data_IF_058853128992
#
_entry.id   IF_058853128992
#
_cell.length_a   1.000
_cell.length_b   1.000
_cell.length_c   1.000
_cell.angle_alpha   90.00
_cell.angle_beta   90.00
_cell.angle_gamma   90.00
#
_symmetry.space_group_name_H-M   'P 1'
#
loop_
_entity.id
_entity.type
_entity.pdbx_description
1 polymer ?
#
# COMPACT_ATOMS: atom_id res chain seq x y z
N UNK A 1 -74.23 -27.16 -77.03
CA UNK A 1 -72.80 -26.53 -77.36
C UNK A 1 -72.76 -25.95 -75.76
N UNK A 2 -71.80 -26.82 -75.36
CA UNK A 2 -71.43 -26.81 -73.78
C UNK A 2 -70.56 -25.64 -73.41
N UNK A 3 -70.55 -24.68 -72.33
CA UNK A 3 -69.65 -23.74 -72.69
C UNK A 3 -68.45 -24.10 -71.56
N UNK A 4 -67.18 -24.54 -71.52
CA UNK A 4 -66.15 -24.45 -71.46
C UNK A 4 -66.45 -23.90 -70.20
N UNK A 5 -66.51 -24.35 -68.26
CA UNK A 5 -66.35 -23.78 -66.88
C UNK A 5 -65.06 -23.75 -67.28
N UNK A 6 -64.53 -22.18 -67.17
CA UNK A 6 -63.41 -21.97 -66.52
C UNK A 6 -62.60 -22.37 -64.85
N UNK A 7 -63.25 -23.71 -64.79
CA UNK A 7 -62.80 -24.18 -63.36
C UNK A 7 -61.09 -24.32 -63.24
N UNK A 8 -60.52 -23.36 -62.47
CA UNK A 8 -59.09 -23.63 -62.17
C UNK A 8 -58.32 -22.30 -62.11
N UNK A 9 -58.58 -20.82 -62.28
CA UNK A 9 -57.95 -20.13 -61.79
C UNK A 9 -58.41 -19.03 -60.56
N UNK A 10 -57.84 -19.16 -59.33
CA UNK A 10 -58.24 -18.44 -58.13
C UNK A 10 -57.30 -17.34 -58.38
N UNK A 11 -57.46 -16.50 -57.93
CA UNK A 11 -56.74 -15.20 -57.63
C UNK A 11 -55.53 -16.19 -56.25
N UNK A 12 -53.95 -15.33 -56.60
CA UNK A 12 -53.11 -16.19 -55.49
C UNK A 12 -53.17 -15.06 -54.09
N UNK A 13 -54.24 -14.52 -54.14
CA UNK A 13 -54.20 -13.44 -53.27
C UNK A 13 -54.56 -13.67 -51.95
N UNK A 14 -53.67 -14.34 -50.52
CA UNK A 14 -54.15 -15.13 -49.51
C UNK A 14 -54.43 -14.70 -48.07
N UNK A 15 -53.21 -13.40 -48.17
CA UNK A 15 -52.53 -12.81 -47.00
C UNK A 15 -53.98 -11.76 -46.43
N UNK A 16 -54.46 -12.26 -45.33
CA UNK A 16 -55.15 -11.25 -44.05
C UNK A 16 -53.69 -10.49 -43.65
N UNK A 17 -53.78 -8.91 -43.58
CA UNK A 17 -53.03 -8.10 -42.61
C UNK A 17 -53.61 -7.54 -41.04
N UNK A 18 -54.11 -8.56 -40.18
CA UNK A 18 -54.25 -7.95 -39.77
C UNK A 18 -53.71 -8.44 -38.36
N UNK A 19 -52.19 -8.63 -38.91
CA UNK A 19 -51.36 -9.30 -37.28
C UNK A 19 -49.47 -9.01 -38.10
N UNK A 20 -49.41 -7.89 -38.50
CA UNK A 20 -48.24 -8.01 -38.52
C UNK A 20 -47.34 -6.75 -37.26
N UNK A 21 -46.33 -7.43 -36.40
CA UNK A 21 -45.50 -7.23 -36.14
C UNK A 21 -44.46 -5.61 -36.80
N UNK A 22 -43.71 -5.00 -35.50
CA UNK A 22 -42.55 -4.00 -36.75
C UNK A 22 -41.08 -4.89 -37.33
N UNK A 23 -41.39 -6.17 -36.37
CA UNK A 23 -40.33 -6.61 -36.95
C UNK A 23 -39.93 -7.90 -38.13
N UNK A 24 -41.42 -8.00 -38.45
CA UNK A 24 -41.69 -8.68 -39.50
C UNK A 24 -41.73 -7.74 -41.09
N UNK A 25 -41.52 -6.77 -41.08
CA UNK A 25 -42.21 -5.18 -42.32
C UNK A 25 -40.84 -6.00 -43.06
N UNK A 26 -39.18 -6.29 -43.13
CA UNK A 26 -39.07 -6.97 -44.22
C UNK A 26 -39.31 -8.01 -45.21
N UNK A 27 -39.83 -9.07 -44.38
CA UNK A 27 -40.56 -10.41 -44.70
C UNK A 27 -42.45 -10.01 -45.55
N UNK A 28 -42.74 -9.20 -44.88
CA UNK A 28 -43.92 -8.81 -45.45
C UNK A 28 -44.10 -7.91 -46.85
N UNK A 29 -43.39 -7.36 -46.70
CA UNK A 29 -42.85 -6.48 -48.29
C UNK A 29 -41.96 -7.49 -49.13
N UNK A 30 -41.38 -8.36 -48.58
CA UNK A 30 -40.82 -9.43 -49.70
C UNK A 30 -41.94 -10.64 -50.23
N UNK A 31 -42.97 -10.90 -49.23
CA UNK A 31 -43.95 -11.15 -49.83
C UNK A 31 -44.87 -10.50 -50.84
N UNK A 32 -45.10 -9.26 -50.47
CA UNK A 32 -46.26 -8.66 -51.70
C UNK A 32 -45.49 -8.44 -53.24
N UNK A 33 -43.85 -8.44 -52.86
CA UNK A 33 -42.88 -8.08 -54.01
C UNK A 33 -43.20 -9.70 -55.14
N UNK A 34 -43.27 -10.44 -54.27
CA UNK A 34 -43.55 -12.33 -54.53
C UNK A 34 -44.83 -12.05 -55.06
N UNK A 35 -46.12 -11.71 -54.79
CA UNK A 35 -47.41 -11.97 -55.02
C UNK A 35 -47.44 -10.98 -56.27
N UNK A 36 -47.23 -9.86 -56.25
CA UNK A 36 -47.15 -8.86 -57.55
C UNK A 36 -46.52 -9.64 -59.22
N UNK A 37 -45.46 -10.23 -58.39
CA UNK A 37 -44.75 -11.27 -59.49
C UNK A 37 -45.27 -12.02 -60.05
N UNK A 38 -45.99 -13.10 -59.18
CA UNK A 38 -47.32 -13.92 -59.96
C UNK A 38 -48.25 -13.30 -60.29
N UNK A 39 -48.66 -11.96 -60.31
CA UNK A 39 -49.57 -11.69 -60.64
C UNK A 39 -49.32 -10.99 -62.40
N UNK A 40 -48.07 -10.21 -62.03
CA UNK A 40 -47.84 -9.91 -63.72
C UNK A 40 -47.65 -11.25 -64.45
N UNK A 41 -47.26 -12.56 -64.07
CA UNK A 41 -46.95 -13.81 -64.59
C UNK A 41 -48.37 -14.44 -65.38
N UNK A 42 -49.35 -13.93 -64.03
CA UNK A 42 -50.74 -14.51 -64.56
C UNK A 42 -51.23 -13.82 -65.41
N UNK A 43 -51.04 -12.18 -65.45
CA UNK A 43 -51.56 -11.34 -66.66
C UNK A 43 -51.19 -11.38 -68.24
N UNK A 44 -49.55 -12.05 -68.23
CA UNK A 44 -48.85 -12.14 -68.94
C UNK A 44 -49.73 -13.35 -69.96
N UNK A 45 -50.12 -14.59 -69.31
CA UNK A 45 -50.00 -15.87 -69.61
C UNK A 45 -51.82 -15.43 -70.16
N UNK A 46 -52.98 -14.92 -69.15
CA UNK A 46 -54.08 -14.31 -69.66
C UNK A 46 -53.76 -13.76 -71.23
N UNK A 47 -52.86 -13.06 -70.83
CA UNK A 47 -52.44 -11.70 -72.38
C UNK A 47 -52.40 -12.73 -73.49
N UNK A 48 -51.08 -13.68 -73.08
CA UNK A 48 -51.27 -14.54 -74.40
C UNK A 48 -52.58 -15.72 -75.04
N UNK A 49 -52.92 -15.76 -73.72
CA UNK A 49 -54.26 -17.33 -74.43
C UNK A 49 -55.33 -16.11 -74.82
N UNK A 50 -55.58 -14.34 -74.87
CA UNK A 50 -56.42 -13.93 -75.64
C UNK A 50 -55.34 -13.31 -77.19
N UNK A 51 -54.16 -13.12 -77.05
CA UNK A 51 -53.55 -13.35 -78.40
C UNK A 51 -53.79 -14.19 -79.28
N UNK A 52 -53.68 -15.65 -78.67
CA UNK A 52 -53.75 -16.53 -79.50
C UNK A 52 -54.75 -17.37 -79.83
N UNK A 53 -56.30 -16.65 -79.61
CA UNK A 53 -57.43 -17.01 -80.52
C UNK A 53 -57.45 -16.03 -81.59
N UNK A 54 -56.77 -15.01 -82.41
CA UNK A 54 -56.44 -14.89 -83.14
C UNK A 54 -56.80 -15.68 -84.72
N UNK A 55 -58.04 -16.22 -84.88
CA UNK A 55 -58.31 -16.76 -86.47
C UNK A 55 -57.82 -16.13 -87.18
N UNK A 56 -57.07 -17.10 -88.34
CA UNK A 56 -56.67 -16.46 -89.65
C UNK A 56 -57.78 -15.69 -90.50
N UNK A 57 -57.36 -14.81 -90.99
CA UNK A 57 -58.52 -14.41 -92.15
C UNK A 57 -58.76 -14.66 -93.41
N UNK A 58 -60.56 -14.77 -93.31
CA UNK A 58 -60.71 -15.77 -94.36
C UNK A 58 -61.32 -14.57 -94.76
N UNK A 59 -60.89 -13.98 -96.17
CA UNK A 59 -61.21 -13.43 -97.38
C UNK A 59 -62.62 -13.72 -97.92
N UNK A 60 -63.92 -13.23 -97.37
CA UNK A 60 -64.44 -13.48 -98.03
C UNK A 60 -65.74 -11.94 -98.29
N UNK A 61 -64.85 -10.89 -99.26
CA UNK A 61 -65.67 -9.89 -99.52
C UNK A 61 -67.46 -10.18 -100.10
N UNK A 62 -68.69 -10.39 -99.18
CA UNK A 62 -69.87 -9.98 -99.24
C UNK A 62 -69.96 -8.78 -98.53
N UNK A 63 -70.76 -7.79 -99.98
CA UNK A 63 -71.36 -6.40 -99.72
C UNK A 63 -72.40 -6.33 -98.23
N UNK A 64 -71.49 -6.53 -96.96
CA UNK A 64 -72.53 -5.99 -95.94
C UNK A 64 -73.29 -5.26 -95.74
N UNK A 65 -74.30 -5.24 -95.72
CA UNK A 65 -75.59 -4.22 -95.69
C UNK A 65 -74.99 -2.95 -94.74
N UNK A 66 -74.79 -1.73 -95.15
CA UNK A 66 -74.47 -0.51 -94.31
C UNK A 66 -75.22 -0.53 -92.97
N UNK A 67 -76.68 -1.09 -93.12
CA UNK A 67 -76.88 -1.26 -91.15
C UNK A 67 -76.21 -2.31 -90.60
N UNK A 68 -75.50 -3.45 -90.84
CA UNK A 68 -74.79 -4.36 -90.03
C UNK A 68 -73.07 -3.87 -89.29
N UNK A 69 -73.31 -2.97 -90.77
CA UNK A 69 -71.64 -2.31 -90.33
C UNK A 69 -72.00 -1.09 -88.93
N UNK A 70 -72.86 -0.28 -89.62
CA UNK A 70 -73.63 0.66 -88.47
C UNK A 70 -73.97 0.33 -87.21
N UNK A 71 -74.75 -1.03 -86.72
CA UNK A 71 -74.54 -1.73 -85.54
C UNK A 71 -73.06 -2.03 -84.99
N UNK A 72 -72.61 -2.46 -85.74
CA UNK A 72 -71.20 -3.14 -85.62
C UNK A 72 -69.82 -2.06 -84.58
N UNK A 73 -70.61 -1.22 -85.61
CA UNK A 73 -69.43 0.38 -85.16
C UNK A 73 -70.25 0.62 -83.54
N UNK A 74 -71.48 1.01 -83.72
CA UNK A 74 -72.63 1.22 -82.31
C UNK A 74 -72.15 0.40 -81.46
N UNK A 75 -72.20 -0.84 -81.69
CA UNK A 75 -71.82 -1.48 -80.24
C UNK A 75 -70.70 -1.44 -80.21
N UNK A 76 -69.41 -1.26 -80.51
CA UNK A 76 -68.01 -1.08 -80.98
C UNK A 76 -67.84 0.49 -79.79
N UNK A 77 -68.53 1.24 -80.48
CA UNK A 77 -68.73 2.68 -79.53
C UNK A 77 -69.62 2.56 -77.97
N UNK A 78 -70.60 1.66 -77.52
CA UNK A 78 -70.99 1.27 -76.26
C UNK A 78 -69.91 0.29 -75.48
N UNK A 79 -69.23 -0.43 -76.39
CA UNK A 79 -67.85 -1.09 -75.18
C UNK A 79 -67.49 -0.18 -74.92
N UNK A 80 -66.73 0.66 -76.15
CA UNK A 80 -65.69 1.70 -75.27
C UNK A 80 -66.25 2.13 -74.33
N UNK A 81 -67.51 2.81 -74.36
CA UNK A 81 -68.14 4.06 -73.22
C UNK A 81 -67.92 3.12 -72.06
N UNK A 82 -68.56 1.46 -72.18
CA UNK A 82 -68.56 0.74 -71.05
C UNK A 82 -67.33 0.42 -70.70
N UNK A 83 -66.19 0.01 -71.45
CA UNK A 83 -64.72 0.25 -70.63
C UNK A 83 -64.19 0.77 -70.24
N UNK A 84 -64.21 2.61 -70.85
CA UNK A 84 -63.82 3.93 -70.30
C UNK A 84 -64.80 4.27 -68.83
N UNK A 85 -66.35 4.00 -68.43
CA UNK A 85 -66.97 3.58 -67.37
C UNK A 85 -66.51 3.04 -66.30
N UNK A 86 -65.86 2.06 -66.55
CA UNK A 86 -65.30 0.47 -65.77
C UNK A 86 -63.81 1.18 -65.69
N UNK A 87 -63.01 1.38 -66.51
CA UNK A 87 -61.78 2.09 -66.16
C UNK A 87 -61.73 3.15 -65.01
N UNK A 88 -62.61 3.98 -65.50
CA UNK A 88 -62.61 5.27 -64.54
C UNK A 88 -63.12 4.75 -63.19
N UNK A 89 -63.86 4.13 -62.55
CA UNK A 89 -64.64 3.36 -61.29
C UNK A 89 -63.45 2.16 -61.00
N UNK A 90 -62.70 2.02 -61.54
CA UNK A 90 -61.68 1.34 -61.46
C UNK A 90 -60.56 2.21 -60.53
N UNK A 91 -59.83 3.35 -61.51
CA UNK A 91 -59.24 4.70 -61.17
C UNK A 91 -59.65 5.17 -59.47
N UNK A 92 -60.94 5.50 -59.81
CA UNK A 92 -61.40 6.08 -58.70
C UNK A 92 -61.10 5.19 -57.16
N UNK A 93 -61.66 3.82 -57.49
CA UNK A 93 -61.47 2.60 -56.23
C UNK A 93 -60.15 2.71 -55.86
N UNK A 94 -59.07 2.79 -56.56
CA UNK A 94 -57.73 2.56 -56.32
C UNK A 94 -56.86 3.95 -55.47
N UNK A 95 -57.86 4.97 -55.85
CA UNK A 95 -57.32 6.30 -55.14
C UNK A 95 -57.86 6.15 -53.83
N UNK A 96 -59.38 5.73 -53.76
CA UNK A 96 -59.77 5.86 -52.66
C UNK A 96 -58.85 4.54 -51.76
N UNK A 97 -58.70 3.29 -52.17
CA UNK A 97 -57.80 2.71 -51.00
C UNK A 97 -56.56 3.22 -51.17
N UNK A 98 -55.62 3.58 -51.93
CA UNK A 98 -54.50 4.30 -51.97
C UNK A 98 -54.89 5.54 -50.53
N UNK A 99 -55.84 6.28 -50.59
CA UNK A 99 -55.72 7.14 -49.63
C UNK A 99 -56.06 6.80 -48.22
N UNK A 100 -57.47 5.72 -48.42
CA UNK A 100 -57.22 5.00 -47.21
C UNK A 100 -56.15 4.39 -46.51
N UNK A 101 -55.09 3.40 -47.22
CA UNK A 101 -53.74 3.09 -46.68
C UNK A 101 -53.14 4.27 -46.14
N UNK A 102 -52.72 5.19 -46.82
CA UNK A 102 -51.98 6.20 -46.86
C UNK A 102 -52.50 6.74 -45.37
N UNK A 103 -54.21 7.11 -44.57
CA UNK A 103 -54.21 7.32 -43.58
C UNK A 103 -54.33 6.32 -42.56
N UNK A 104 -54.23 5.17 -43.03
CA UNK A 104 -53.76 4.34 -41.77
C UNK A 104 -52.37 4.08 -41.23
N UNK A 105 -51.31 3.98 -42.56
CA UNK A 105 -49.98 4.30 -42.33
C UNK A 105 -49.37 5.46 -41.55
N UNK A 106 -49.91 6.86 -41.76
CA UNK A 106 -49.64 8.20 -41.12
C UNK A 106 -50.16 7.89 -39.55
N UNK A 107 -51.51 6.93 -39.29
CA UNK A 107 -51.49 6.71 -38.06
C UNK A 107 -51.18 5.87 -37.52
N UNK A 108 -50.57 4.74 -38.23
CA UNK A 108 -49.32 4.05 -37.44
C UNK A 108 -47.97 4.48 -36.64
N UNK A 109 -47.70 5.05 -38.37
CA UNK A 109 -46.46 5.95 -38.18
C UNK A 109 -46.42 6.58 -36.89
N UNK A 110 -47.70 7.85 -36.62
CA UNK A 110 -47.76 8.53 -35.80
C UNK A 110 -47.51 7.94 -34.56
N UNK A 111 -48.26 6.72 -33.87
CA UNK A 111 -48.30 6.08 -32.82
C UNK A 111 -47.19 5.67 -32.35
N UNK A 112 -46.47 5.20 -33.65
CA UNK A 112 -45.08 4.83 -33.56
C UNK A 112 -43.91 5.95 -32.89
N UNK A 113 -43.96 6.64 -33.67
CA UNK A 113 -43.12 8.25 -33.17
C UNK A 113 -43.55 8.50 -32.04
N UNK A 114 -45.03 8.71 -31.50
CA UNK A 114 -44.51 8.82 -30.40
C UNK A 114 -44.38 7.99 -29.28
N UNK A 115 -44.80 6.93 -28.96
CA UNK A 115 -43.76 6.08 -28.71
C UNK A 115 -42.61 5.83 -28.64
N UNK A 116 -41.70 5.51 -29.80
CA UNK A 116 -40.70 5.98 -29.65
C UNK A 116 -40.17 7.21 -28.38
N UNK A 117 -40.63 8.73 -28.86
CA UNK A 117 -40.49 10.09 -27.97
C UNK A 117 -40.44 9.73 -26.76
N UNK A 118 -41.81 8.81 -26.36
CA UNK A 118 -42.12 8.82 -24.48
C UNK A 118 -41.14 8.12 -24.40
N UNK A 119 -40.26 7.01 -25.01
CA UNK A 119 -39.41 5.50 -24.79
C UNK A 119 -37.97 6.82 -24.17
N UNK A 120 -37.64 7.45 -25.09
CA UNK A 120 -36.68 8.25 -25.16
C UNK A 120 -36.50 8.88 -23.91
N UNK A 121 -37.77 10.17 -23.94
CA UNK A 121 -38.04 10.78 -22.62
C UNK A 121 -37.96 10.35 -21.79
N UNK A 122 -38.20 8.96 -20.95
CA UNK A 122 -38.61 8.08 -19.81
C UNK A 122 -36.97 8.04 -19.67
N UNK A 123 -36.34 7.21 -20.71
CA UNK A 123 -34.81 6.97 -20.34
C UNK A 123 -33.68 8.02 -20.30
N UNK A 124 -33.71 9.11 -20.83
CA UNK A 124 -33.21 10.75 -20.64
C UNK A 124 -33.28 11.07 -19.17
N UNK A 125 -34.82 11.00 -18.96
CA UNK A 125 -34.84 11.14 -17.87
C UNK A 125 -34.67 10.49 -16.39
N UNK A 126 -34.31 9.24 -16.74
CA UNK A 126 -34.03 8.20 -15.23
C UNK A 126 -32.55 8.17 -15.36
N UNK A 127 -31.96 8.26 -16.79
CA UNK A 127 -30.18 7.94 -16.64
C UNK A 127 -30.01 9.42 -16.21
N UNK A 128 -30.79 10.68 -16.62
CA UNK A 128 -30.34 12.21 -15.42
C UNK A 128 -30.51 12.52 -14.34
N UNK A 129 -31.20 11.49 -13.67
CA UNK A 129 -31.60 10.94 -12.45
C UNK A 129 -30.78 10.36 -11.78
N UNK A 130 -29.94 9.24 -12.32
CA UNK A 130 -29.15 8.30 -11.76
C UNK A 130 -27.53 9.37 -11.80
N UNK A 131 -27.59 10.29 -13.26
CA UNK A 131 -26.21 10.93 -12.95
C UNK A 131 -25.69 11.69 -11.70
N UNK A 132 -27.57 12.92 -11.81
CA UNK A 132 -27.55 13.45 -10.56
C UNK A 132 -27.11 12.90 -9.06
N UNK A 133 -27.49 11.87 -8.93
CA UNK A 133 -27.39 11.17 -7.44
C UNK A 133 -25.70 10.56 -7.43
N UNK A 134 -25.21 10.03 -8.42
CA UNK A 134 -24.20 9.79 -8.55
C UNK A 134 -23.12 11.02 -8.06
N UNK A 135 -23.95 12.43 -8.88
CA UNK A 135 -22.57 13.35 -8.80
C UNK A 135 -22.91 13.97 -7.18
N UNK A 136 -24.36 13.99 -6.68
CA UNK A 136 -23.94 14.12 -5.27
C UNK A 136 -23.28 13.36 -4.68
N UNK A 137 -23.46 11.80 -4.88
CA UNK A 137 -22.64 11.22 -3.44
C UNK A 137 -20.98 11.35 -4.27
N UNK A 138 -20.89 11.43 -5.16
CA UNK A 138 -18.81 12.01 -5.12
C UNK A 138 -18.74 13.47 -4.80
N UNK A 139 -19.57 14.56 -4.95
CA UNK A 139 -19.17 15.68 -3.97
C UNK A 139 -18.93 15.26 -2.11
N UNK A 140 -20.21 14.59 -1.76
CA UNK A 140 -19.67 14.13 -0.64
C UNK A 140 -18.87 13.91 -0.24
N UNK A 141 -18.49 12.47 -1.06
CA UNK A 141 -16.63 11.87 -1.06
C UNK A 141 -15.99 12.74 -1.28
N UNK A 142 -15.61 13.55 -1.95
CA UNK A 142 -14.94 14.86 -2.04
C UNK A 142 -14.59 15.60 -1.07
N UNK A 143 -15.90 16.05 -0.03
CA UNK A 143 -15.82 17.12 0.57
C UNK A 143 -14.94 16.09 2.21
N UNK A 144 -15.42 14.97 2.09
CA UNK A 144 -14.55 14.01 2.73
C UNK A 144 -13.57 13.89 2.77
N UNK A 145 -12.74 13.65 1.74
CA UNK A 145 -11.50 13.40 1.43
C UNK A 145 -10.66 14.76 1.27
N UNK A 146 -11.71 16.13 1.01
CA UNK A 146 -10.80 16.99 1.34
C UNK A 146 -10.44 17.61 3.13
N UNK A 147 -11.10 16.56 4.10
CA UNK A 147 -11.45 17.25 5.38
C UNK A 147 -10.75 16.52 6.01
N UNK A 148 -9.95 15.13 5.15
CA UNK A 148 -9.35 14.12 5.72
C UNK A 148 -8.11 14.29 5.52
N UNK A 149 -7.71 15.08 4.40
CA UNK A 149 -6.59 15.98 4.11
C UNK A 149 -6.07 16.72 4.89
N UNK A 150 -6.55 17.76 5.22
CA UNK A 150 -6.49 18.75 6.42
C UNK A 150 -6.66 18.59 7.47
N UNK A 151 -7.14 17.36 8.01
CA UNK A 151 -6.53 16.49 9.53
C UNK A 151 -5.68 16.44 9.27
N UNK A 152 -4.93 15.49 7.79
CA UNK A 152 -3.36 14.62 7.80
C UNK A 152 -2.40 15.83 7.68
N UNK A 153 -2.47 17.11 7.19
CA UNK A 153 -1.66 18.02 7.16
C UNK A 153 -1.38 18.45 8.80
N UNK A 154 -2.44 18.71 9.55
CA UNK A 154 -2.40 19.51 10.95
C UNK A 154 -1.34 18.44 11.51
N UNK A 155 -2.11 16.78 11.61
CA UNK A 155 -0.94 16.00 12.02
C UNK A 155 0.13 16.05 11.57
N UNK A 156 0.32 15.64 10.62
CA UNK A 156 2.07 16.43 9.95
C UNK A 156 2.54 17.83 10.76
N UNK A 157 2.57 18.73 10.77
CA UNK A 157 2.55 19.87 11.45
C UNK A 157 2.90 19.66 12.95
N UNK A 158 2.11 19.31 13.21
CA UNK A 158 2.57 18.88 14.82
C UNK A 158 3.62 17.71 15.11
N UNK A 159 3.45 16.49 13.80
CA UNK A 159 4.83 16.13 14.28
C UNK A 159 6.28 16.45 13.95
N UNK A 160 5.92 17.78 12.97
CA UNK A 160 6.93 18.79 12.54
C UNK A 160 7.38 19.00 13.36
N UNK A 161 6.82 20.03 14.70
CA UNK A 161 7.45 20.83 16.15
C UNK A 161 7.40 19.80 16.87
N UNK A 162 7.20 18.80 16.82
CA UNK A 162 7.84 17.77 18.03
C UNK A 162 9.24 16.78 17.63
N UNK A 163 9.23 16.89 16.51
CA UNK A 163 10.50 16.64 16.07
C UNK A 163 11.81 17.90 15.87
N UNK A 164 11.13 18.77 16.35
CA UNK A 164 12.00 20.09 15.90
C UNK A 164 12.45 20.45 17.94
N UNK A 165 11.65 19.98 18.54
CA UNK A 165 11.58 19.85 19.94
C UNK A 165 12.61 19.11 20.73
N UNK A 166 12.06 17.70 20.00
CA UNK A 166 13.39 16.77 20.24
C UNK A 166 14.77 16.80 19.96
N UNK A 167 14.75 17.65 18.26
CA UNK A 167 16.31 17.88 18.09
C UNK A 167 17.07 19.08 19.06
N UNK A 168 16.19 20.21 19.46
CA UNK A 168 16.70 20.93 19.86
C UNK A 168 17.08 20.26 21.71
N UNK A 169 16.37 19.47 21.89
CA UNK A 169 16.47 18.79 23.75
C UNK A 169 17.72 17.49 23.43
N UNK A 170 17.92 17.11 22.31
CA UNK A 170 18.46 16.51 22.00
C UNK A 170 20.11 16.94 22.07
N UNK A 171 20.47 18.18 21.40
CA UNK A 171 21.48 19.50 21.24
C UNK A 171 21.51 19.41 22.76
N UNK A 172 20.83 20.20 23.37
CA UNK A 172 21.27 20.71 25.05
C UNK A 172 21.87 19.72 25.44
N UNK A 173 21.11 18.45 24.99
CA UNK A 173 21.70 16.82 26.04
C UNK A 173 22.84 16.64 25.99
N UNK A 174 23.35 16.53 24.61
CA UNK A 174 24.30 16.20 24.06
C UNK A 174 25.30 17.09 24.10
N UNK A 175 25.76 19.07 24.55
CA UNK A 175 26.50 19.54 24.70
C UNK A 175 26.60 19.81 26.11
N UNK A 176 25.59 19.45 26.98
CA UNK A 176 25.59 19.02 28.48
C UNK A 176 26.11 18.09 28.51
N UNK A 177 25.73 16.96 28.40
CA UNK A 177 26.95 15.30 29.00
C UNK A 177 28.08 15.98 28.23
N UNK A 178 28.87 16.38 27.10
CA UNK A 178 30.13 16.52 26.96
C UNK A 178 30.57 17.64 27.50
N UNK A 179 29.92 18.84 28.28
CA UNK A 179 30.57 19.29 29.16
C UNK A 179 30.85 19.04 30.25
N UNK A 180 29.71 18.19 30.87
CA UNK A 180 30.06 17.41 32.17
C UNK A 180 31.36 16.06 31.73
N UNK A 181 31.77 15.32 31.03
CA UNK A 181 32.32 14.46 30.46
C UNK A 181 34.03 15.75 30.58
N UNK A 182 33.62 16.59 29.90
CA UNK A 182 35.00 17.37 30.18
C UNK A 182 35.62 18.10 31.79
N UNK A 183 34.49 17.92 32.44
CA UNK A 183 34.55 18.47 33.82
C UNK A 183 35.35 17.60 34.33
N UNK A 184 34.59 16.20 34.47
CA UNK A 184 35.00 14.89 35.13
C UNK A 184 36.34 14.59 34.28
N UNK A 185 36.44 14.63 33.47
CA UNK A 185 38.41 14.56 32.61
C UNK A 185 39.29 15.20 33.28
N UNK A 186 38.92 16.43 33.69
CA UNK A 186 40.05 17.45 34.29
C UNK A 186 39.76 17.16 35.99
N UNK A 187 39.24 16.91 36.75
CA UNK A 187 39.02 16.40 37.80
C UNK A 187 39.78 15.02 37.68
N UNK A 188 39.73 14.00 36.78
CA UNK A 188 40.50 12.80 37.71
C UNK A 188 42.24 12.90 37.18
N UNK A 189 42.57 13.89 35.82
CA UNK A 189 43.74 14.25 35.70
C UNK A 189 43.96 15.15 37.19
N UNK A 190 44.12 16.18 38.02
CA UNK A 190 43.38 17.04 39.19
C UNK A 190 43.94 15.72 40.14
N UNK A 191 43.07 14.93 40.06
CA UNK A 191 43.09 13.76 41.66
C UNK A 191 44.14 12.79 41.21
N UNK A 192 44.63 12.66 39.88
CA UNK A 192 45.93 11.64 39.52
C UNK A 192 47.04 12.41 40.16
N UNK A 193 47.51 13.46 39.87
CA UNK A 193 48.39 14.47 40.08
C UNK A 193 48.26 15.06 41.40
N UNK A 194 47.23 15.07 42.19
CA UNK A 194 47.14 14.89 43.93
C UNK A 194 47.83 13.25 44.18
N UNK A 195 47.42 12.53 44.02
CA UNK A 195 47.79 11.11 44.34
C UNK A 195 49.39 10.29 43.98
N UNK A 196 50.30 10.97 43.07
CA UNK A 196 51.12 10.80 42.76
C UNK A 196 52.21 11.78 43.42
N UNK A 197 51.34 13.18 44.16
CA UNK A 197 51.93 13.94 45.26
C UNK A 197 51.48 13.39 46.54
N UNK A 198 51.05 12.39 46.89
CA UNK A 198 50.82 11.74 48.00
C UNK A 198 51.78 10.61 48.46
N UNK A 199 51.47 10.22 46.86
CA UNK A 199 52.47 8.95 46.95
C UNK A 199 53.82 9.29 47.29
N UNK A 200 54.56 10.01 46.61
CA UNK A 200 56.31 10.63 46.52
C UNK A 200 55.86 11.14 48.36
N UNK A 201 55.23 11.92 48.52
CA UNK A 201 55.22 12.80 50.28
C UNK A 201 55.53 11.65 51.00
N UNK A 202 54.53 10.44 51.05
CA UNK A 202 54.62 9.12 51.54
C UNK A 202 56.01 8.41 52.04
N UNK A 203 56.41 8.01 50.56
CA UNK A 203 57.89 7.54 50.60
C UNK A 203 58.50 8.28 50.89
N UNK A 204 58.89 9.44 50.97
CA UNK A 204 60.05 10.60 51.76
C UNK A 204 59.60 10.35 53.12
N UNK A 205 58.08 10.31 53.41
CA UNK A 205 58.45 10.19 54.99
C UNK A 205 58.84 9.14 55.61
N UNK A 206 58.27 7.63 55.16
CA UNK A 206 58.69 6.20 55.24
C UNK A 206 60.09 6.16 54.91
N UNK A 207 60.85 7.00 54.06
CA UNK A 207 62.04 7.15 53.99
C UNK A 207 63.03 7.56 55.19
N UNK A 208 62.56 8.93 55.41
CA UNK A 208 62.76 9.70 56.79
C UNK A 208 62.98 9.00 58.42
N UNK A 209 61.88 8.46 58.55
CA UNK A 209 61.08 7.21 59.27
C UNK A 209 62.36 5.90 59.36
N UNK A 210 62.68 5.70 58.60
CA UNK A 210 63.51 4.05 58.62
C UNK A 210 64.57 4.72 59.10
N UNK A 211 65.31 5.89 58.49
CA UNK A 211 66.78 6.16 58.47
C UNK A 211 66.72 6.55 60.11
N UNK A 212 66.06 7.54 60.34
CA UNK A 212 65.52 7.84 62.38
C UNK A 212 66.59 6.55 62.97
N UNK A 213 65.48 5.19 62.48
CA UNK A 213 65.30 3.99 63.44
C UNK A 213 66.57 3.64 62.95
N UNK A 214 67.28 3.24 61.85
CA UNK A 214 68.26 3.09 61.78
C UNK A 214 69.20 3.45 62.47
N UNK A 215 69.51 4.72 62.74
CA UNK A 215 70.53 5.40 63.32
C UNK A 215 70.00 5.36 65.23
N UNK A 216 69.24 5.20 64.99
CA UNK A 216 68.58 4.81 66.79
C UNK A 216 69.00 3.44 67.42
N UNK A 217 68.69 2.49 66.21
CA UNK A 217 69.42 1.29 66.35
C UNK A 217 70.64 1.11 66.60
N UNK A 218 71.57 1.84 65.64
CA UNK A 218 73.20 1.56 65.79
C UNK A 218 73.23 2.23 67.38
N UNK A 219 73.10 3.28 67.41
CA UNK A 219 73.45 4.02 68.66
C UNK A 219 72.82 3.10 70.06
N UNK A 220 71.91 2.62 69.68
CA UNK A 220 71.33 1.77 71.17
C UNK A 220 72.31 0.10 71.17
N UNK A 221 72.74 0.41 69.92
CA UNK A 221 73.84 -1.20 69.64
C UNK A 221 74.89 -0.97 70.52
N UNK A 222 75.48 0.50 69.90
CA UNK A 222 76.88 0.82 70.42
C UNK A 222 76.60 1.24 71.70
N UNK A 223 75.45 1.93 72.49
CA UNK A 223 75.82 1.88 73.92
C UNK A 223 75.54 0.65 74.82
N UNK A 224 74.81 -0.42 73.86
CA UNK A 224 74.75 -2.03 75.12
C UNK A 224 76.37 -2.85 74.52
N UNK A 225 77.30 -2.42 73.02
CA UNK A 225 78.30 -2.77 73.37
C UNK A 225 79.03 -2.11 74.61
N UNK A 226 79.16 -0.89 74.67
CA UNK A 226 80.09 0.23 75.82
C UNK A 226 79.43 -0.69 76.92
N UNK A 227 78.24 -0.87 77.06
CA UNK A 227 77.69 -1.68 78.90
C UNK A 227 78.59 -2.86 79.01
N UNK A 228 78.46 -3.56 77.72
CA UNK A 228 78.86 -4.94 78.08
C UNK A 228 80.21 -5.27 78.21
N UNK A 229 81.22 -4.03 77.59
CA UNK A 229 82.37 -3.88 78.08
C UNK A 229 82.91 -3.92 79.43
N UNK A 230 81.68 -2.67 80.04
CA UNK A 230 82.32 -2.18 81.41
C UNK A 230 81.78 -3.46 82.21
N UNK A 231 80.53 -3.89 82.04
CA UNK A 231 80.12 -4.69 82.79
C UNK A 231 81.35 -6.36 83.12
N UNK A 232 81.95 -6.30 81.98
CA UNK A 232 83.17 -7.71 81.37
C UNK A 232 84.25 -7.08 82.25
N UNK A 233 84.92 -5.82 82.04
CA UNK A 233 85.61 -5.33 82.72
C UNK A 233 85.75 -5.22 84.49
N UNK A 234 84.32 -4.42 85.23
CA UNK A 234 84.01 -4.79 86.35
C UNK A 234 84.08 -6.42 86.81
N UNK A 235 83.55 -6.99 85.63
CA UNK A 235 83.49 -8.73 86.26
C UNK A 235 85.55 -9.29 86.48
N UNK A 236 86.08 -8.81 85.71
CA UNK A 236 87.98 -9.02 85.53
C UNK A 236 87.55 -8.45 86.74
N UNK A 237 88.09 -7.03 87.20
CA UNK A 237 88.69 -6.29 88.50
C UNK A 237 88.21 -6.98 89.84
N UNK A 238 86.59 -7.54 89.81
CA UNK A 238 86.25 -8.46 90.73
C UNK A 238 86.87 -9.55 90.91
N UNK A 239 87.46 -10.57 90.00
CA UNK A 239 88.27 -11.57 90.15
C UNK A 239 89.57 -11.24 90.43
N UNK A 240 89.97 -10.23 90.14
CA UNK A 240 91.34 -9.56 90.48
C UNK A 240 91.58 -9.77 91.99
N UNK A 241 90.19 -8.73 92.40
CA UNK A 241 90.17 -8.62 93.69
C UNK A 241 90.25 -9.34 94.67
N UNK A 242 88.85 -10.70 94.46
CA UNK A 242 89.32 -11.80 95.00
C UNK A 242 90.27 -12.69 94.99
N UNK A 243 90.94 -12.56 93.93
CA UNK A 243 92.48 -13.29 93.89
C UNK A 243 93.14 -12.91 94.90
N UNK A 244 93.51 -12.00 95.05
CA UNK A 244 94.05 -10.41 95.40
C UNK A 244 93.85 -11.11 97.19
N UNK A 245 92.55 -10.78 97.58
CA UNK A 245 92.04 -11.07 98.90
C UNK A 245 92.34 -12.61 99.15
N UNK A 246 91.93 -13.76 98.67
CA UNK A 246 92.55 -14.78 98.46
C UNK A 246 94.26 -15.40 99.16
N UNK A 247 94.68 -14.59 98.19
CA UNK A 247 96.02 -14.60 98.14
C UNK A 247 96.65 -14.20 99.46
N UNK A 248 96.28 -13.05 100.10
CA UNK A 248 96.42 -12.37 101.33
C UNK A 248 95.98 -13.29 102.28
N UNK A 249 95.12 -14.03 102.15
CA UNK A 249 94.47 -15.09 102.85
C UNK A 249 95.37 -15.39 103.44
N UNK A 250 95.87 -16.51 102.50
CA UNK A 250 97.29 -17.59 102.03
C UNK A 250 98.16 -17.30 102.52
N UNK A 251 98.59 -16.29 102.49
CA UNK A 251 99.88 -15.33 103.05
C UNK A 251 99.55 -14.84 104.36
N UNK A 252 98.59 -14.62 105.38
CA UNK A 252 98.52 -14.68 106.36
C UNK A 252 97.97 -16.26 107.47
N UNK A 253 97.38 -17.02 106.47
CA UNK A 253 97.79 -18.29 107.30
C UNK A 253 99.26 -18.97 107.26
N UNK A 254 99.70 -18.65 106.07
CA UNK A 254 101.49 -18.95 106.20
C UNK A 254 102.07 -18.41 107.27
N UNK A 255 101.59 -17.11 107.83
CA UNK A 255 102.18 -16.28 109.08
C UNK A 255 101.98 -16.49 110.27
N UNK A 256 100.52 -16.98 110.23
CA UNK A 256 99.85 -17.33 111.44
C UNK A 256 100.59 -19.17 111.58
N UNK A 257 100.83 -19.66 110.79
CA UNK A 257 101.71 -20.92 110.66
C UNK A 257 102.86 -21.14 111.25
N UNK A 258 103.47 -19.72 111.24
CA UNK A 258 104.90 -19.79 111.44
C UNK A 258 104.57 -19.58 113.14
N UNK A 259 103.80 -18.24 113.65
CA UNK A 259 103.35 -18.14 115.15
C UNK A 259 102.94 -18.75 115.41
N UNK A 260 102.28 -20.14 115.02
CA UNK A 260 101.85 -20.63 115.74
C UNK A 260 102.84 -22.39 116.09
N UNK A 261 104.22 -22.18 115.20
CA UNK A 261 104.79 -22.91 115.36
C UNK A 261 106.19 -22.77 116.64
N UNK A 262 105.77 -21.39 116.95
CA UNK A 262 106.79 -20.38 118.35
C UNK A 262 107.87 -20.43 118.09
N UNK A 263 109.12 -19.53 118.77
CA UNK A 263 110.34 -19.41 118.95
C UNK A 263 111.30 -20.38 119.22
N UNK A 264 112.17 -21.25 118.83
CA UNK A 264 113.28 -21.89 119.54
C UNK A 264 113.54 -20.87 119.81
N UNK A 265 114.79 -19.88 120.28
CA UNK A 265 114.66 -21.20 121.83
C UNK A 265 116.20 -20.86 121.77
N UNK A 266 116.82 -20.08 122.48
CA UNK A 266 118.39 -19.75 122.89
C UNK A 266 118.41 -20.38 124.00
N UNK A 267 119.66 -21.33 124.36
CA UNK A 267 119.93 -21.95 125.47
C UNK A 267 120.38 -23.14 125.00
N UNK A 268 121.97 -23.73 125.95
CA UNK A 268 123.12 -23.18 126.61
C UNK A 268 124.42 -23.19 126.11
N UNK A 269 125.64 -23.50 126.71
CA UNK A 269 126.93 -23.10 126.44
C UNK A 269 127.23 -24.86 126.76
N UNK A 270 128.39 -25.23 126.72
CA UNK A 270 129.38 -26.02 127.35
C UNK A 270 129.36 -27.74 126.80
N UNK A 271 130.14 -28.36 126.65
CA UNK A 271 131.20 -29.52 126.59
C UNK A 271 131.39 -30.36 125.54
#
# INVERSE_FOLDING_TARGET
MSVPMLQGYSCPITTRTNLIQPYDIPRFVGEIIRQLHEISIWTTKCAHVLNTQSIPPTHIVSPVPSTLMTEMELIKKNLNVVEKQQANKLVSEIAYLQCALRCEADEKLLAFEHFVENKLQQCVYEQTMRLEERQKQIENRMQSVEEMCLNMNNQTKKIYSRLDNLEETMETNSTNTSQMMLKLHTECINQGKLREKLEITLGNQMTHTRLHIQDALGLFKGSHEQLVQKVDAIKTELKDAIEHVRKNIIAHEKVLNRIGRGPVGFEDSSS
#
